data_IF_631126980376
#
_entry.id   IF_631126980376
#
_cell.length_a   1.000
_cell.length_b   1.000
_cell.length_c   1.000
_cell.angle_alpha   90.00
_cell.angle_beta   90.00
_cell.angle_gamma   90.00
#
_symmetry.space_group_name_H-M   'P 1'
#
loop_
_entity.id
_entity.type
_entity.pdbx_description
1 polymer ?
#
# COMPACT_ATOMS: atom_id res chain seq x y z
N UNK A 1 -5.47 -5.82 -15.89
CA UNK A 1 -4.94 -6.82 -14.77
C UNK A 1 -5.98 -5.89 -13.16
N UNK A 2 -6.18 -6.89 -12.44
CA UNK A 2 -7.23 -6.52 -11.27
C UNK A 2 -6.36 -6.96 -10.20
N UNK A 3 -6.40 -6.23 -9.01
CA UNK A 3 -6.01 -6.31 -7.63
C UNK A 3 -7.06 -6.06 -6.55
N UNK A 4 -7.02 -6.99 -6.08
CA UNK A 4 -7.56 -7.03 -4.10
C UNK A 4 -7.10 -7.16 -3.40
N UNK A 5 -7.47 -5.85 -2.50
CA UNK A 5 -6.89 -5.67 -1.46
C UNK A 5 -7.25 -5.27 0.41
N UNK A 6 -6.93 -6.23 0.98
CA UNK A 6 -7.43 -6.32 2.19
C UNK A 6 -7.08 -5.60 3.58
N UNK A 7 -7.84 -4.79 4.26
CA UNK A 7 -7.01 -4.10 5.16
C UNK A 7 -7.74 -4.26 6.47
N UNK A 8 -6.38 -4.66 7.20
CA UNK A 8 -7.15 -4.84 8.69
C UNK A 8 -6.47 -3.64 8.98
N UNK A 9 -7.34 -2.56 9.93
CA UNK A 9 -7.56 -1.09 10.30
C UNK A 9 -7.06 -1.01 11.64
N UNK A 10 -7.09 -2.74 12.42
CA UNK A 10 -7.05 -2.18 14.02
C UNK A 10 -5.48 -2.75 14.03
N UNK A 11 -4.88 -4.25 13.16
CA UNK A 11 -3.28 -4.12 13.05
C UNK A 11 -2.60 -3.21 12.13
N UNK A 12 -3.12 -1.95 11.46
CA UNK A 12 -2.53 -1.22 10.72
C UNK A 12 -2.12 -2.56 9.14
N UNK A 13 -2.30 -2.99 9.01
CA UNK A 13 -1.79 -4.20 8.02
C UNK A 13 -2.06 -4.79 6.51
N UNK A 14 -1.82 -4.57 5.61
CA UNK A 14 -2.64 -4.62 4.29
C UNK A 14 -1.94 -6.15 3.88
N UNK A 15 -3.14 -6.63 3.10
CA UNK A 15 -2.76 -7.87 2.32
C UNK A 15 -3.14 -7.58 0.43
N UNK A 16 -1.97 -7.38 0.04
CA UNK A 16 -2.85 -7.32 -1.47
C UNK A 16 -2.71 -8.57 -2.72
N UNK A 17 -3.46 -8.36 -3.13
CA UNK A 17 -3.60 -9.94 -4.59
C UNK A 17 -3.08 -9.40 -5.44
N UNK A 18 -2.93 -9.95 -6.26
CA UNK A 18 -3.30 -10.01 -7.85
C UNK A 18 -3.94 -11.41 -7.95
N UNK A 19 -5.02 -10.98 -9.17
CA UNK A 19 -6.18 -11.79 -10.16
C UNK A 19 -5.21 -12.33 -10.91
N UNK A 20 -5.00 -13.73 -11.15
CA UNK A 20 -4.24 -14.19 -11.69
C UNK A 20 -5.88 -15.08 -12.84
N UNK A 21 -5.41 -16.04 -14.31
CA UNK A 21 -5.83 -16.72 -14.86
C UNK A 21 -6.85 -18.12 -14.06
N UNK A 22 -7.70 -18.75 -14.26
CA UNK A 22 -8.16 -19.88 -13.61
C UNK A 22 -8.70 -19.67 -12.54
N UNK A 23 -9.51 -18.47 -11.55
CA UNK A 23 -9.82 -17.81 -10.76
C UNK A 23 -8.44 -17.80 -9.41
N UNK A 24 -7.80 -17.76 -9.66
CA UNK A 24 -6.16 -17.79 -9.17
C UNK A 24 -6.04 -16.32 -8.42
N UNK A 25 -6.07 -16.38 -7.10
CA UNK A 25 -5.13 -14.87 -6.55
C UNK A 25 -3.35 -15.42 -6.10
N UNK A 26 -2.68 -14.13 -6.57
CA UNK A 26 -1.30 -14.30 -5.63
C UNK A 26 -1.00 -13.21 -4.93
N UNK A 27 -0.61 -13.66 -3.72
CA UNK A 27 -0.35 -12.25 -2.66
C UNK A 27 0.91 -11.41 -3.36
N UNK A 28 0.88 -10.14 -3.74
CA UNK A 28 1.55 -9.10 -3.55
C UNK A 28 2.64 -8.16 -2.69
N UNK A 29 3.42 -7.64 -3.00
CA UNK A 29 3.82 -6.64 -1.42
C UNK A 29 4.30 -5.76 -1.98
N UNK A 30 4.68 -5.12 -4.38
CA UNK A 30 4.11 -3.93 -4.58
C UNK A 30 3.09 -4.22 -5.52
N UNK A 31 2.44 -2.62 -5.77
CA UNK A 31 1.48 -2.85 -6.87
C UNK A 31 1.69 -3.05 -7.96
N UNK A 32 0.76 -3.58 -9.09
CA UNK A 32 0.95 -3.71 -10.40
C UNK A 32 0.52 -2.60 -10.83
N UNK A 33 -0.28 -2.36 -10.48
CA UNK A 33 -1.92 -1.05 -10.66
C UNK A 33 -1.12 0.17 -10.94
N UNK A 34 -0.59 0.29 -9.14
CA UNK A 34 0.61 1.64 -8.94
C UNK A 34 2.17 1.04 -9.13
N UNK A 35 2.61 1.11 -10.51
CA UNK A 35 3.74 0.63 -10.48
C UNK A 35 5.10 1.27 -9.16
N UNK A 36 5.90 0.62 -8.81
CA UNK A 36 6.56 1.06 -7.70
C UNK A 36 5.87 1.24 -6.30
N UNK A 37 5.00 1.03 -5.61
CA UNK A 37 4.10 1.36 -4.79
C UNK A 37 4.23 0.26 -3.57
N UNK A 38 5.14 -0.23 -2.62
CA UNK A 38 5.31 -0.83 -1.96
C UNK A 38 4.32 -0.97 -1.07
N UNK A 39 3.62 -2.35 -0.67
CA UNK A 39 2.11 -2.31 0.44
C UNK A 39 2.58 -1.95 1.73
N UNK A 40 4.02 -2.07 1.94
CA UNK A 40 4.43 -1.57 3.34
C UNK A 40 4.61 -0.20 3.93
N UNK A 41 4.57 0.91 2.63
CA UNK A 41 4.59 1.94 2.44
C UNK A 41 3.16 2.38 3.48
N UNK A 42 2.42 1.49 2.43
CA UNK A 42 0.49 2.24 3.12
C UNK A 42 0.72 1.76 4.60
N UNK A 43 0.67 0.94 4.85
CA UNK A 43 0.75 0.45 6.08
C UNK A 43 1.50 1.47 7.29
N UNK A 44 2.69 1.91 6.98
CA UNK A 44 3.44 3.11 7.34
C UNK A 44 2.83 4.28 7.55
N UNK A 45 2.39 4.71 6.17
CA UNK A 45 1.08 5.86 6.55
C UNK A 45 -0.28 5.84 6.88
N UNK A 46 -0.82 4.44 7.06
CA UNK A 46 -1.61 3.88 8.13
C UNK A 46 -1.28 3.89 9.59
N UNK A 47 0.17 4.18 10.15
CA UNK A 47 -0.03 3.89 11.21
C UNK A 47 0.76 5.35 11.67
N UNK A 48 1.67 6.28 10.70
CA UNK A 48 1.55 7.41 10.86
C UNK A 48 0.31 8.31 11.23
N UNK A 49 -0.52 7.92 10.53
CA UNK A 49 -2.72 8.80 10.69
C UNK A 49 -2.93 8.26 12.41
N UNK A 50 -2.08 7.57 13.32
CA UNK A 50 -2.47 7.24 14.33
C UNK A 50 -1.92 8.33 15.25
N UNK A 51 -0.93 9.08 15.08
CA UNK A 51 -0.23 10.38 15.30
C UNK A 51 -0.15 11.39 15.24
N UNK A 52 -0.72 11.47 13.40
CA UNK A 52 0.03 12.35 12.55
C UNK A 52 -2.08 13.02 11.95
N UNK A 53 -1.95 14.27 11.58
CA UNK A 53 -3.46 14.74 10.88
C UNK A 53 -3.00 13.95 9.82
N UNK A 54 -4.14 14.13 9.13
CA UNK A 54 -4.11 13.39 7.45
C UNK A 54 -2.88 14.62 6.51
N UNK A 55 -3.17 15.82 6.54
CA UNK A 55 -2.44 16.81 6.00
C UNK A 55 -0.98 16.25 5.62
N UNK A 56 -0.49 16.11 7.33
CA UNK A 56 0.40 16.40 7.36
C UNK A 56 1.07 14.25 6.87
N UNK A 57 0.08 13.75 7.15
CA UNK A 57 1.14 12.00 6.37
C UNK A 57 0.58 12.24 4.85
N UNK A 58 -0.10 12.82 4.52
CA UNK A 58 -0.27 13.05 2.88
C UNK A 58 0.76 13.50 2.43
N UNK A 59 0.78 14.58 2.98
CA UNK A 59 2.58 15.43 2.46
C UNK A 59 3.72 14.61 2.38
N UNK A 60 3.87 13.52 4.30
CA UNK A 60 4.87 13.04 3.87
C UNK A 60 4.78 11.54 2.85
N UNK A 61 3.58 11.03 2.66
CA UNK A 61 3.15 9.67 1.73
C UNK A 61 3.84 10.24 0.73
N UNK A 62 3.33 11.64 -0.31
CA UNK A 62 3.69 12.33 -1.69
C UNK A 62 5.31 11.79 -1.42
N UNK A 63 6.02 12.56 -0.66
CA UNK A 63 7.79 12.86 -0.21
C UNK A 63 7.96 11.22 -0.64
N UNK A 64 7.75 10.09 -0.20
CA UNK A 64 8.12 8.57 -0.05
C UNK A 64 7.62 8.22 -1.10
N UNK A 65 6.67 8.42 -2.21
CA UNK A 65 6.05 7.79 -3.78
C UNK A 65 7.03 8.56 -4.58
N UNK A 66 7.82 10.13 -4.55
CA UNK A 66 8.36 10.76 -5.81
C UNK A 66 10.17 10.43 -5.31
N UNK A 67 10.09 9.88 -4.12
CA UNK A 67 11.78 9.50 -4.19
C UNK A 67 12.40 8.41 -4.84
N UNK A 68 12.94 8.94 -5.80
CA UNK A 68 14.05 7.51 -6.54
C UNK A 68 14.00 6.74 -5.40
N UNK A 69 13.71 4.95 -6.32
CA UNK A 69 14.20 3.84 -5.89
C UNK A 69 15.61 3.88 -5.64
N UNK A 70 16.32 3.90 -4.46
CA UNK A 70 17.79 3.90 -4.51
C UNK A 70 17.67 2.87 -4.47
#
# INVERSE_FOLDING_TARGET
MAEYWVFDIKKTKITAFKIIASNGSQRINVSEILPGLAISLLEEGLQRSRQMDNTEVGSWFLRQVQAPAG
#
